data_IF_100869096570
#
_entry.id   IF_100869096570
#
_cell.length_a   1.000
_cell.length_b   1.000
_cell.length_c   1.000
_cell.angle_alpha   90.00
_cell.angle_beta   90.00
_cell.angle_gamma   90.00
#
_symmetry.space_group_name_H-M   'P 1'
#
loop_
_entity.id
_entity.type
_entity.pdbx_description
1 polymer ?
#
# COMPACT_ATOMS: atom_id res chain seq x y z
N UNK A 1 18.30 -34.60 30.16
CA UNK A 1 17.17 -34.65 28.92
C UNK A 1 16.18 -33.28 28.29
N UNK A 2 15.87 -32.88 30.07
CA UNK A 2 15.49 -31.33 30.22
C UNK A 2 15.57 -30.43 30.26
N UNK A 3 17.37 -30.29 29.92
CA UNK A 3 18.20 -28.79 30.01
C UNK A 3 18.59 -28.25 28.66
N UNK A 4 18.54 -29.62 27.51
CA UNK A 4 18.69 -29.26 26.12
C UNK A 4 17.68 -28.75 25.58
N UNK A 5 15.73 -29.04 26.22
CA UNK A 5 14.67 -28.73 25.68
C UNK A 5 14.59 -26.93 26.12
N UNK A 6 15.05 -26.56 27.30
CA UNK A 6 15.22 -25.47 27.23
C UNK A 6 16.09 -24.32 27.23
N UNK A 7 17.08 -24.40 26.16
CA UNK A 7 18.39 -24.25 25.75
C UNK A 7 17.37 -23.68 24.07
N UNK A 8 17.19 -25.20 23.86
CA UNK A 8 16.12 -24.72 22.41
C UNK A 8 15.23 -23.97 22.22
N UNK A 9 15.10 -23.95 23.35
CA UNK A 9 13.40 -22.96 23.74
C UNK A 9 13.71 -21.49 23.79
N UNK A 10 15.27 -20.90 24.49
CA UNK A 10 15.17 -19.57 24.38
C UNK A 10 15.75 -19.44 22.99
N UNK A 11 16.79 -20.09 22.08
CA UNK A 11 17.00 -20.43 20.85
C UNK A 11 15.43 -19.84 19.94
N UNK A 12 14.43 -20.44 20.27
CA UNK A 12 13.66 -20.17 19.09
C UNK A 12 12.87 -18.86 19.86
N UNK A 13 12.80 -18.58 21.16
CA UNK A 13 12.40 -17.48 20.95
C UNK A 13 13.45 -15.76 20.72
N UNK A 14 14.81 -16.56 20.35
CA UNK A 14 15.31 -15.56 20.07
C UNK A 14 15.09 -15.57 18.51
N UNK A 15 14.66 -16.13 17.87
CA UNK A 15 14.76 -16.46 16.52
C UNK A 15 13.53 -15.58 15.27
N UNK A 16 12.42 -15.90 16.60
CA UNK A 16 11.27 -15.16 16.27
C UNK A 16 11.03 -13.86 16.77
N UNK A 17 11.81 -13.04 17.49
CA UNK A 17 12.49 -11.67 17.86
C UNK A 17 13.24 -11.17 16.77
N UNK A 18 14.00 -12.28 16.02
CA UNK A 18 14.78 -11.34 14.46
C UNK A 18 13.90 -11.62 13.48
N UNK A 19 12.83 -12.54 12.76
CA UNK A 19 12.07 -12.84 12.17
C UNK A 19 11.09 -11.85 12.11
N UNK A 20 10.72 -11.06 13.26
CA UNK A 20 9.48 -10.47 13.33
C UNK A 20 9.57 -9.66 11.86
N UNK A 21 8.94 -9.77 11.33
CA UNK A 21 8.39 -9.03 10.03
C UNK A 21 8.62 -7.44 9.94
N UNK A 22 9.52 -6.95 8.84
CA UNK A 22 9.16 -5.24 8.83
C UNK A 22 8.26 -6.08 7.94
N UNK A 23 6.98 -5.12 8.67
CA UNK A 23 5.70 -4.96 8.19
C UNK A 23 5.79 -3.57 7.69
N UNK A 24 6.04 -2.92 7.08
CA UNK A 24 5.66 -1.74 6.75
C UNK A 24 4.51 -1.23 6.68
N UNK A 25 4.43 -0.66 8.05
CA UNK A 25 3.16 0.14 7.81
C UNK A 25 3.56 1.43 7.42
N UNK A 26 3.85 1.66 5.66
CA UNK A 26 4.41 3.23 5.51
C UNK A 26 3.32 3.51 5.64
N UNK A 27 2.92 4.78 6.13
CA UNK A 27 1.91 5.58 6.75
C UNK A 27 1.96 6.68 6.14
N UNK A 28 2.95 6.61 5.17
CA UNK A 28 3.37 7.74 4.13
C UNK A 28 1.84 7.82 3.15
N UNK A 29 0.99 8.79 2.81
CA UNK A 29 0.33 9.04 2.19
C UNK A 29 0.55 9.68 0.96
N UNK A 30 -0.54 9.66 -0.09
CA UNK A 30 0.29 10.57 -1.34
C UNK A 30 -0.26 11.80 -1.08
N UNK A 31 0.37 12.44 -2.23
CA UNK A 31 0.77 13.82 -2.04
C UNK A 31 -0.38 14.42 -1.89
N UNK A 32 -0.95 15.50 -1.30
CA UNK A 32 -2.17 16.02 -1.97
C UNK A 32 -2.45 16.86 -3.03
N UNK A 33 -1.55 17.18 -3.73
CA UNK A 33 -1.64 17.83 -5.44
C UNK A 33 -2.00 16.71 -6.45
N UNK A 34 -1.06 15.33 -5.93
CA UNK A 34 -1.91 14.42 -6.53
C UNK A 34 -3.36 13.80 -6.39
N UNK A 35 -3.53 13.67 -5.40
CA UNK A 35 -5.16 12.94 -5.00
C UNK A 35 -5.91 14.58 -5.98
N UNK A 36 -5.82 15.86 -5.33
CA UNK A 36 -6.21 16.69 -6.28
C UNK A 36 -6.43 16.99 -8.03
N UNK A 37 -5.17 15.96 -8.32
CA UNK A 37 -5.50 15.84 -10.03
C UNK A 37 -6.18 14.89 -10.19
N UNK A 38 -5.99 13.60 -9.18
CA UNK A 38 -6.60 12.54 -9.76
C UNK A 38 -8.14 12.67 -9.55
N UNK A 39 -8.96 13.49 -8.72
CA UNK A 39 -9.56 13.96 -8.51
C UNK A 39 -10.46 14.74 -10.05
N UNK A 40 -9.71 15.38 -10.23
CA UNK A 40 -9.59 16.09 -11.94
C UNK A 40 -10.22 15.06 -12.49
N UNK A 41 -8.95 14.18 -12.87
CA UNK A 41 -9.50 13.32 -13.86
C UNK A 41 -10.38 12.32 -13.71
N UNK A 42 -10.47 12.20 -12.57
CA UNK A 42 -11.80 11.23 -12.68
C UNK A 42 -12.75 11.38 -13.02
N UNK A 43 -13.23 13.07 -12.06
CA UNK A 43 -14.36 13.66 -13.34
C UNK A 43 -14.27 13.66 -14.65
N UNK A 44 -12.90 14.37 -15.66
CA UNK A 44 -13.02 13.87 -16.32
C UNK A 44 -13.52 12.96 -17.48
N UNK A 45 -12.97 11.45 -17.00
CA UNK A 45 -13.23 10.22 -17.00
C UNK A 45 -14.77 9.71 -16.76
N UNK A 46 -15.37 10.11 -15.78
CA UNK A 46 -16.19 9.56 -15.24
C UNK A 46 -16.45 8.85 -14.40
N UNK A 47 -15.33 8.80 -13.58
CA UNK A 47 -15.24 7.54 -12.55
C UNK A 47 -15.94 8.01 -11.70
N UNK A 48 -17.00 7.42 -10.91
CA UNK A 48 -17.47 7.58 -9.64
C UNK A 48 -17.46 6.25 -8.77
N UNK A 49 -16.50 5.62 -9.09
CA UNK A 49 -16.04 4.19 -8.40
C UNK A 49 -14.52 4.33 -6.86
N UNK A 50 -14.00 5.58 -7.56
CA UNK A 50 -13.18 6.07 -6.41
C UNK A 50 -13.20 6.45 -5.61
N UNK A 51 -12.96 5.77 -4.46
CA UNK A 51 -12.93 6.47 -2.89
C UNK A 51 -12.02 7.12 -2.58
N UNK A 52 -12.07 8.56 -2.52
CA UNK A 52 -11.68 9.38 -1.76
C UNK A 52 -11.40 9.77 -0.88
N UNK A 53 -11.90 9.07 0.27
CA UNK A 53 -11.95 8.73 1.64
C UNK A 53 -10.96 7.88 1.90
N UNK A 54 -10.37 7.16 0.73
CA UNK A 54 -9.06 6.02 1.16
C UNK A 54 -8.14 6.59 0.04
N UNK A 55 -6.91 6.48 0.86
CA UNK A 55 -5.74 6.66 0.08
C UNK A 55 -5.34 6.09 -1.09
N UNK A 56 -4.97 6.52 -2.04
CA UNK A 56 -4.90 6.15 -3.40
C UNK A 56 -3.94 4.93 -3.23
N UNK A 57 -3.15 5.01 -2.57
CA UNK A 57 -1.92 4.23 -2.72
C UNK A 57 -2.15 3.18 -1.77
N UNK A 58 -3.02 2.85 -0.57
CA UNK A 58 -3.38 2.24 0.20
C UNK A 58 -4.12 0.63 -0.37
N UNK A 59 -4.13 0.31 -1.60
CA UNK A 59 -4.93 -0.62 -2.25
C UNK A 59 -6.11 -0.66 -1.53
N UNK A 60 -6.87 0.35 -1.04
CA UNK A 60 -8.15 0.63 -0.67
C UNK A 60 -9.00 1.54 -1.40
N UNK A 61 -10.44 1.19 -1.37
CA UNK A 61 -11.10 2.88 -2.28
C UNK A 61 -11.40 2.18 -3.73
N UNK A 62 -11.18 1.24 -4.39
CA UNK A 62 -11.78 1.01 -6.05
C UNK A 62 -10.43 1.76 -7.34
N UNK A 63 -9.20 1.99 -6.46
CA UNK A 63 -8.17 2.65 -7.21
C UNK A 63 -7.95 2.03 -8.41
N UNK A 64 -7.87 0.24 -8.20
CA UNK A 64 -7.17 -0.59 -8.92
C UNK A 64 -8.15 -1.87 -9.31
N UNK A 65 -8.89 -1.77 -10.46
CA UNK A 65 -9.62 -2.74 -11.00
C UNK A 65 -9.46 -3.40 -11.58
N UNK A 66 -9.44 -5.11 -11.50
CA UNK A 66 -9.12 -5.90 -11.98
C UNK A 66 -10.26 -7.12 -12.65
N UNK A 67 -11.22 -6.72 -12.39
CA UNK A 67 -12.29 -6.94 -13.30
C UNK A 67 -12.66 -6.67 -14.48
N UNK A 68 -12.26 -7.38 -15.72
CA UNK A 68 -12.33 -7.31 -17.25
C UNK A 68 -14.05 -7.18 -17.68
N UNK A 69 -14.46 -6.38 -17.31
CA UNK A 69 -15.93 -6.06 -17.84
C UNK A 69 -15.69 -4.98 -18.24
N UNK A 70 -16.03 -4.97 -20.09
CA UNK A 70 -15.53 -4.31 -21.22
C UNK A 70 -16.30 -3.34 -21.22
N UNK A 71 -16.74 -2.45 -20.33
CA UNK A 71 -17.76 -1.02 -20.12
C UNK A 71 -17.16 -0.11 -18.90
N UNK A 72 -16.13 -0.62 -17.97
CA UNK A 72 -15.39 0.37 -17.13
C UNK A 72 -14.23 0.74 -17.71
N UNK A 73 -13.45 1.70 -17.75
CA UNK A 73 -12.67 2.15 -17.89
C UNK A 73 -11.42 1.59 -16.54
N UNK A 74 -10.41 0.88 -17.20
CA UNK A 74 -9.99 0.06 -16.12
C UNK A 74 -9.21 1.13 -15.34
N UNK A 75 -8.87 1.20 -14.17
CA UNK A 75 -7.93 1.75 -12.99
C UNK A 75 -7.18 0.98 -12.62
N UNK A 76 -5.78 1.15 -12.98
CA UNK A 76 -4.49 1.15 -12.17
C UNK A 76 -3.47 1.96 -11.84
N UNK A 77 -4.11 2.65 -10.48
CA UNK A 77 -3.03 3.62 -10.10
C UNK A 77 -1.96 2.56 -9.29
N UNK A 78 -0.49 2.55 -9.78
CA UNK A 78 0.72 2.01 -9.17
C UNK A 78 1.61 3.52 -8.46
N UNK A 79 2.13 3.22 -7.11
CA UNK A 79 2.46 4.05 -6.98
C UNK A 79 3.82 3.51 -6.09
N UNK A 80 4.99 4.46 -5.86
CA UNK A 80 6.44 4.34 -5.44
C UNK A 80 6.23 4.69 -4.48
N UNK A 81 6.43 4.80 -2.76
CA UNK A 81 6.73 5.17 -1.93
C UNK A 81 7.94 4.99 -1.26
N UNK A 82 8.93 4.93 -2.19
CA UNK A 82 10.16 4.15 -1.98
C UNK A 82 11.30 5.59 -1.83
N UNK A 83 10.51 6.78 -2.09
CA UNK A 83 11.17 7.84 -2.56
C UNK A 83 11.77 8.28 -0.83
N UNK A 84 13.61 8.69 -0.90
CA UNK A 84 14.02 9.17 0.22
C UNK A 84 13.71 10.88 0.31
N UNK A 85 13.63 11.13 1.82
CA UNK A 85 13.57 10.07 2.92
C UNK A 85 12.70 9.34 2.85
N UNK A 86 12.66 7.92 3.52
CA UNK A 86 11.50 7.02 4.49
C UNK A 86 10.21 7.71 5.10
N UNK A 87 10.16 8.98 5.07
CA UNK A 87 9.06 9.76 5.51
C UNK A 87 8.31 10.09 4.82
N UNK A 88 8.89 10.64 3.24
CA UNK A 88 8.35 11.13 2.15
C UNK A 88 6.80 10.58 1.91
N UNK A 89 6.12 11.52 1.15
CA UNK A 89 4.92 11.61 0.33
C UNK A 89 4.77 10.45 -0.38
N UNK A 90 4.10 8.94 -1.09
CA UNK A 90 4.18 8.04 -1.96
C UNK A 90 3.83 8.86 -2.90
N UNK A 91 4.00 8.79 -4.09
CA UNK A 91 3.81 9.29 -5.49
C UNK A 91 2.99 8.35 -6.63
N UNK A 92 2.57 9.03 -7.31
CA UNK A 92 1.78 8.40 -8.80
C UNK A 92 2.92 7.77 -9.44
N UNK A 93 3.17 6.65 -9.88
CA UNK A 93 4.18 6.35 -10.88
C UNK A 93 3.65 5.63 -11.79
N UNK A 94 2.31 5.15 -12.24
CA UNK A 94 1.68 4.55 -13.59
C UNK A 94 0.34 5.01 -13.38
N UNK A 95 -1.11 4.96 -14.07
CA UNK A 95 -2.19 5.04 -14.28
C UNK A 95 -3.11 4.35 -14.91
#
# INVERSE_FOLDING_TARGET
>A
MISWLSKYFIIILFTLIFHGRLGFSDNNKLHEAEVRALKEIGKKLGKKDWDFNKDPCSGQGNWVVTTYTSKEFESNITCDCSFLPLNSSCHVIRM
#
